data_IF_358748810692
#
_entry.id   IF_358748810692
#
_cell.length_a   1.000
_cell.length_b   1.000
_cell.length_c   1.000
_cell.angle_alpha   90.00
_cell.angle_beta   90.00
_cell.angle_gamma   90.00
#
_symmetry.space_group_name_H-M   'P 1'
#
loop_
_entity.id
_entity.type
_entity.pdbx_description
1 polymer ?
#
# COMPACT_ATOMS: atom_id res chain seq x y z
N UNK A 1 16.69 3.95 8.69
CA UNK A 1 16.58 2.86 7.78
C UNK A 1 18.54 2.86 6.88
N UNK A 2 19.04 1.89 7.08
CA UNK A 2 20.72 2.23 6.96
C UNK A 2 21.30 1.76 5.52
N UNK A 3 20.49 1.75 4.82
CA UNK A 3 21.12 1.65 2.96
C UNK A 3 21.25 3.30 2.55
N UNK A 4 22.61 3.91 3.31
CA UNK A 4 23.24 4.98 3.08
C UNK A 4 23.52 4.92 1.64
N UNK A 5 24.00 3.91 0.78
CA UNK A 5 24.47 4.10 -0.82
C UNK A 5 23.31 5.06 -1.38
N UNK A 6 22.44 4.86 -0.54
CA UNK A 6 21.19 5.82 -1.74
C UNK A 6 21.02 7.00 -1.14
N UNK A 7 20.61 8.25 -1.75
CA UNK A 7 20.45 9.45 -1.55
C UNK A 7 18.93 9.34 -1.18
N UNK A 8 18.15 8.18 -1.79
CA UNK A 8 17.10 8.08 -1.51
C UNK A 8 16.19 6.79 -1.52
N UNK A 9 14.70 5.78 -1.19
CA UNK A 9 14.68 5.06 -1.12
C UNK A 9 12.97 4.90 -1.02
N UNK A 10 12.24 4.47 -2.48
CA UNK A 10 10.98 4.16 -2.68
C UNK A 10 11.07 3.08 -2.31
N UNK A 11 10.03 2.92 -0.50
CA UNK A 11 9.69 1.36 -0.19
C UNK A 11 8.24 1.38 -0.58
N UNK A 12 7.99 0.00 -1.30
CA UNK A 12 6.51 -0.40 -1.67
C UNK A 12 6.25 -1.64 -1.49
N UNK A 13 5.20 -2.23 -0.77
CA UNK A 13 5.09 -3.98 0.27
C UNK A 13 4.96 -4.58 -1.28
N UNK A 14 4.94 -5.87 -1.13
CA UNK A 14 5.16 -6.77 -2.41
C UNK A 14 3.55 -7.09 -2.86
N UNK A 15 2.58 -6.44 -2.40
CA UNK A 15 1.28 -6.29 -2.66
C UNK A 15 1.05 -5.03 -3.20
N UNK A 16 1.57 -3.92 -4.01
CA UNK A 16 1.41 -3.02 -4.63
C UNK A 16 1.72 -3.09 -6.15
N UNK A 17 1.33 -2.03 -6.54
CA UNK A 17 1.48 -2.21 -8.23
C UNK A 17 1.85 -1.07 -8.77
N UNK A 18 2.84 -0.21 -9.16
CA UNK A 18 2.68 0.51 -10.17
C UNK A 18 1.92 0.40 -11.19
N UNK A 19 1.03 1.63 -11.67
CA UNK A 19 0.20 1.75 -13.05
C UNK A 19 0.74 2.98 -13.80
N UNK A 20 1.28 3.44 -13.34
CA UNK A 20 2.19 4.89 -13.90
C UNK A 20 3.55 5.22 -13.59
N UNK A 21 3.77 6.03 -13.87
CA UNK A 21 5.34 6.49 -13.62
C UNK A 21 5.43 6.94 -12.69
N UNK A 22 6.37 6.62 -11.55
CA UNK A 22 6.56 6.98 -10.27
C UNK A 22 8.14 7.98 -10.32
N UNK A 23 8.29 8.41 -11.68
CA UNK A 23 9.10 9.54 -11.72
C UNK A 23 9.40 10.64 -10.58
N UNK A 24 7.66 11.45 -10.66
CA UNK A 24 7.84 12.56 -9.54
C UNK A 24 8.14 12.17 -8.18
N UNK A 25 7.53 11.05 -7.84
CA UNK A 25 7.83 10.51 -6.56
C UNK A 25 9.05 10.33 -6.23
N UNK A 26 10.13 9.71 -7.33
CA UNK A 26 11.28 9.95 -6.44
C UNK A 26 12.02 11.17 -6.50
N UNK A 27 11.64 12.18 -7.20
CA UNK A 27 11.86 13.59 -7.13
C UNK A 27 12.05 13.87 -5.53
N UNK A 28 13.25 14.34 -5.04
CA UNK A 28 13.71 14.86 -3.61
C UNK A 28 13.53 16.44 -3.13
N UNK A 29 13.04 17.30 -4.24
CA UNK A 29 13.03 18.90 -4.11
C UNK A 29 11.52 18.52 -3.40
N UNK A 30 10.50 18.04 -4.17
CA UNK A 30 9.22 18.62 -3.98
C UNK A 30 8.65 17.73 -2.65
N UNK A 31 9.64 16.50 -1.79
CA UNK A 31 8.95 15.58 -0.53
C UNK A 31 9.43 15.33 0.33
N UNK A 32 10.53 15.58 0.00
CA UNK A 32 12.42 15.57 1.06
C UNK A 32 12.95 16.77 1.43
N UNK A 33 12.79 17.73 0.47
CA UNK A 33 13.67 18.85 0.29
C UNK A 33 14.12 19.78 1.64
N UNK A 34 13.76 19.48 2.51
CA UNK A 34 13.97 20.01 3.87
C UNK A 34 14.66 18.87 4.97
N UNK A 35 15.87 19.53 5.76
CA UNK A 35 16.58 18.86 6.23
C UNK A 35 15.97 18.23 7.54
N UNK A 36 14.72 18.15 8.10
CA UNK A 36 14.53 17.41 8.78
C UNK A 36 13.24 16.41 8.32
N UNK A 37 12.39 16.58 7.07
CA UNK A 37 12.12 15.45 6.56
C UNK A 37 13.09 14.42 6.28
N UNK A 38 11.90 13.06 6.78
CA UNK A 38 12.70 12.11 6.69
C UNK A 38 11.92 11.05 6.04
N UNK A 39 10.45 10.84 5.64
CA UNK A 39 9.44 10.10 5.58
C UNK A 39 8.73 10.85 4.63
N UNK A 40 8.23 10.38 3.29
CA UNK A 40 6.52 10.76 2.77
C UNK A 40 5.73 10.14 2.45
N UNK A 41 4.68 9.85 3.32
CA UNK A 41 3.75 8.96 2.73
C UNK A 41 2.44 9.59 2.85
N UNK A 42 1.07 8.67 1.77
CA UNK A 42 -0.32 8.78 1.73
C UNK A 42 -0.69 8.32 3.17
N UNK A 43 -2.04 9.82 3.28
CA UNK A 43 -2.55 9.41 4.55
C UNK A 43 -3.30 7.96 4.70
N UNK A 44 -3.39 7.60 5.86
CA UNK A 44 -4.82 6.12 5.52
C UNK A 44 -5.88 6.45 5.39
N UNK A 45 -6.71 5.63 5.30
CA UNK A 45 -7.95 5.62 5.45
C UNK A 45 -8.73 4.11 6.28
N UNK A 46 -9.44 4.17 6.84
CA UNK A 46 -9.85 3.39 7.78
C UNK A 46 -11.56 3.55 8.33
N UNK A 47 -12.07 2.60 8.50
CA UNK A 47 -13.41 2.90 8.90
C UNK A 47 -14.09 3.93 8.25
N UNK A 48 -13.98 4.27 7.23
CA UNK A 48 -14.83 5.13 6.47
C UNK A 48 -14.47 6.43 6.51
N UNK A 49 -13.36 6.94 7.42
CA UNK A 49 -12.49 7.84 7.19
C UNK A 49 -11.42 7.50 7.26
N UNK A 50 -10.12 9.37 6.74
CA UNK A 50 -8.93 9.27 6.63
C UNK A 50 -8.91 9.33 8.32
N UNK A 51 -7.74 8.80 8.48
CA UNK A 51 -7.21 8.12 10.30
C UNK A 51 -6.02 9.61 10.33
N UNK A 52 -5.61 9.88 11.65
CA UNK A 52 -4.14 10.64 11.97
C UNK A 52 -2.89 9.60 11.72
N UNK A 53 -3.36 8.60 11.33
CA UNK A 53 -1.60 8.06 10.71
C UNK A 53 -1.39 7.74 8.89
N UNK A 54 -0.38 7.40 8.62
CA UNK A 54 -0.17 6.86 7.24
C UNK A 54 0.12 5.82 6.51
N UNK A 55 -0.29 6.06 5.28
CA UNK A 55 -0.29 4.27 5.34
C UNK A 55 1.00 3.89 4.82
N UNK A 56 1.86 3.01 5.47
CA UNK A 56 3.24 1.87 5.32
C UNK A 56 3.59 1.71 4.13
N UNK A 57 2.35 0.93 3.17
CA UNK A 57 2.84 0.34 1.84
C UNK A 57 3.50 1.07 0.95
N UNK A 58 3.19 2.54 0.50
CA UNK A 58 4.26 3.19 -0.14
C UNK A 58 5.09 4.38 0.44
N UNK A 59 6.17 4.55 0.47
CA UNK A 59 6.30 5.35 1.38
C UNK A 59 7.68 5.54 0.93
N UNK A 60 8.45 7.59 0.67
CA UNK A 60 9.54 7.73 0.36
C UNK A 60 10.29 8.11 1.49
N UNK A 61 11.59 7.63 1.32
CA UNK A 61 12.57 7.67 2.72
C UNK A 61 13.86 7.95 2.05
N UNK A 62 14.09 9.01 3.12
CA UNK A 62 15.89 9.50 3.21
C UNK A 62 16.57 8.08 3.89
N UNK A 63 17.93 7.56 3.89
CA UNK A 63 18.01 6.89 4.48
C UNK A 63 19.42 7.43 5.37
N UNK A 64 19.59 7.09 6.62
CA UNK A 64 20.48 7.21 7.53
C UNK A 64 21.22 6.38 8.21
N UNK A 65 22.08 6.23 8.79
CA UNK A 65 22.98 5.56 9.65
C UNK A 65 22.70 5.75 11.09
N UNK A 66 22.38 7.11 11.18
CA UNK A 66 22.54 7.27 12.91
C UNK A 66 20.72 6.86 13.13
N UNK A 67 19.84 7.28 12.29
CA UNK A 67 18.53 6.98 12.58
C UNK A 67 18.66 5.49 12.55
N UNK A 68 18.90 4.96 11.42
CA UNK A 68 18.71 3.14 11.41
C UNK A 68 19.44 2.72 12.69
N UNK A 69 20.77 2.89 13.11
CA UNK A 69 20.99 2.57 14.68
C UNK A 69 20.54 2.75 15.54
N UNK A 70 19.89 4.11 15.77
CA UNK A 70 18.64 4.93 17.01
C UNK A 70 17.87 3.61 16.77
N UNK A 71 17.07 3.68 15.73
CA UNK A 71 16.10 2.43 15.61
C UNK A 71 16.26 1.20 15.87
N UNK A 72 17.56 0.59 15.73
CA UNK A 72 17.81 -0.28 15.92
C UNK A 72 17.92 -0.77 16.97
N UNK A 73 18.84 0.50 17.83
CA UNK A 73 18.10 0.53 19.45
C UNK A 73 17.31 0.40 20.70
N UNK A 74 16.30 1.17 19.89
CA UNK A 74 14.95 1.01 20.18
C UNK A 74 14.37 -0.45 20.52
N UNK A 75 14.80 -1.15 19.02
CA UNK A 75 14.32 -2.80 18.78
C UNK A 75 15.14 -3.96 20.19
N UNK A 76 16.53 -3.40 20.12
CA UNK A 76 17.36 -4.35 20.84
C UNK A 76 17.66 -3.91 22.22
N UNK A 77 17.56 -2.82 22.52
CA UNK A 77 18.06 -2.44 23.75
C UNK A 77 17.17 -2.58 25.03
N UNK A 78 17.27 -3.51 26.43
CA UNK A 78 16.24 -3.86 27.08
C UNK A 78 15.66 -3.01 27.64
N UNK A 79 16.21 -1.40 28.34
CA UNK A 79 15.72 -0.35 28.81
C UNK A 79 14.83 0.59 27.60
N UNK A 80 14.94 0.37 26.38
CA UNK A 80 14.16 0.63 25.32
C UNK A 80 13.08 0.21 24.94
N UNK A 81 13.14 -1.47 25.38
CA UNK A 81 12.28 -2.14 24.62
C UNK A 81 10.75 -1.90 25.28
N UNK A 82 10.89 -1.31 26.51
CA UNK A 82 9.27 -1.29 27.15
C UNK A 82 8.91 0.37 26.19
N UNK A 83 9.35 0.68 26.01
CA UNK A 83 9.04 2.04 24.64
C UNK A 83 8.62 1.46 23.31
N UNK A 84 9.01 0.54 23.12
CA UNK A 84 9.02 -0.60 21.37
C UNK A 84 7.56 -1.34 21.84
N UNK A 85 7.39 -1.67 23.13
CA UNK A 85 6.00 -2.74 23.70
C UNK A 85 5.03 -1.42 23.51
N UNK A 86 5.11 -0.68 24.15
CA UNK A 86 3.80 0.45 24.42
C UNK A 86 3.85 0.77 22.98
N UNK A 87 4.26 1.10 22.31
CA UNK A 87 3.56 1.34 20.99
C UNK A 87 2.46 -0.04 20.36
N UNK A 88 1.19 0.46 19.58
CA UNK A 88 0.13 -0.37 19.69
C UNK A 88 0.75 -1.54 18.16
N UNK A 89 0.50 -2.47 18.45
CA UNK A 89 0.99 -3.20 17.26
C UNK A 89 -0.24 -3.90 16.38
N UNK A 90 -0.82 -3.33 16.46
CA UNK A 90 -1.76 -3.44 15.45
C UNK A 90 -2.44 -3.81 14.23
N UNK A 91 -1.09 -2.93 13.41
CA UNK A 91 -1.04 -2.50 11.92
C UNK A 91 0.58 -3.14 12.12
N UNK A 92 1.05 -3.93 12.26
CA UNK A 92 2.76 -3.87 12.29
C UNK A 92 3.53 -2.77 12.33
N UNK A 93 4.51 -2.79 10.58
CA UNK A 93 5.51 -1.83 10.58
C UNK A 93 4.48 -0.35 10.75
N UNK A 94 3.55 -0.46 10.32
CA UNK A 94 2.92 1.03 10.29
C UNK A 94 2.55 1.48 11.52
N UNK A 95 2.53 0.50 12.37
CA UNK A 95 1.89 1.61 13.74
C UNK A 95 3.27 1.58 14.45
N UNK A 96 4.62 1.50 14.22
CA UNK A 96 5.79 1.44 14.68
C UNK A 96 5.97 3.07 13.91
N UNK A 97 6.06 2.91 12.67
CA UNK A 97 6.55 3.96 11.82
C UNK A 97 5.43 5.39 12.00
N UNK A 98 4.62 5.15 12.10
CA UNK A 98 3.57 6.10 12.75
C UNK A 98 3.87 6.74 13.76
N UNK A 99 4.25 6.09 14.80
CA UNK A 99 4.93 6.67 16.16
C UNK A 99 6.37 7.40 16.01
N UNK A 100 7.20 6.57 15.66
CA UNK A 100 8.40 6.97 15.37
C UNK A 100 8.46 8.71 14.36
N UNK A 101 7.43 8.55 13.59
CA UNK A 101 7.28 9.85 12.16
C UNK A 101 5.44 9.92 12.27
N UNK A 102 5.23 10.53 13.13
CA UNK A 102 4.02 11.19 13.20
C UNK A 102 3.94 11.82 12.08
N UNK A 103 2.29 12.12 11.78
CA UNK A 103 1.67 13.03 10.35
C UNK A 103 2.10 14.43 10.98
N UNK A 104 2.17 14.75 12.16
CA UNK A 104 2.12 16.04 12.52
C UNK A 104 3.81 16.83 13.09
N UNK A 105 4.52 15.64 12.57
CA UNK A 105 6.42 15.95 13.05
C UNK A 105 6.84 16.41 11.76
N UNK A 106 7.45 17.57 11.54
CA UNK A 106 8.46 17.85 11.07
C UNK A 106 9.00 17.21 9.97
N UNK A 107 9.19 15.26 10.72
CA UNK A 107 10.26 14.83 9.90
C UNK A 107 8.77 14.38 8.49
N UNK A 108 8.03 13.83 8.83
CA UNK A 108 6.72 13.78 7.73
C UNK A 108 6.52 14.71 6.48
N UNK A 109 6.39 14.30 5.46
CA UNK A 109 5.48 14.57 4.23
C UNK A 109 4.59 14.13 3.97
N UNK A 110 3.43 14.49 3.69
CA UNK A 110 2.00 13.98 2.71
C UNK A 110 2.66 13.57 1.35
N UNK A 111 2.33 12.54 1.36
CA UNK A 111 1.87 12.23 -0.37
C UNK A 111 0.93 12.07 -0.81
N UNK A 112 0.35 12.54 -1.80
CA UNK A 112 -1.38 12.30 -2.40
C UNK A 112 -1.30 10.95 -2.81
N UNK A 113 -3.05 10.83 -2.87
CA UNK A 113 -3.54 9.30 -2.46
C UNK A 113 -2.92 8.88 -3.97
N UNK A 114 -2.42 9.60 -4.96
CA UNK A 114 -2.31 8.95 -6.12
C UNK A 114 -0.86 8.07 -6.51
N UNK A 115 -0.14 8.39 -5.12
CA UNK A 115 1.30 7.80 -5.01
C UNK A 115 1.04 6.25 -4.14
N UNK A 116 -0.73 6.22 -3.17
CA UNK A 116 -0.64 4.76 -2.56
C UNK A 116 -2.24 4.73 -2.66
N UNK A 117 -2.42 3.86 -3.60
CA UNK A 117 -3.93 4.15 -4.18
C UNK A 117 -4.71 3.27 -3.15
N UNK A 118 -4.85 2.74 -2.25
CA UNK A 118 -5.41 1.96 -1.45
C UNK A 118 -6.62 1.22 -1.72
N UNK A 119 -6.56 0.07 -2.31
CA UNK A 119 -7.87 -0.93 -2.97
C UNK A 119 -9.25 -0.96 -1.95
N UNK A 120 -8.83 -0.89 -0.48
CA UNK A 120 -10.23 -0.71 0.24
C UNK A 120 -10.52 0.42 0.09
N UNK A 121 -10.33 1.72 -0.78
CA UNK A 121 -10.97 3.06 -0.66
C UNK A 121 -11.81 2.91 -1.66
N UNK A 122 -11.92 2.06 -2.69
CA UNK A 122 -12.72 1.61 -3.87
C UNK A 122 -14.04 1.25 -3.05
N UNK A 123 -14.31 0.55 -1.91
CA UNK A 123 -15.10 0.29 -1.78
C UNK A 123 -16.05 1.49 -0.55
N UNK A 124 -14.96 1.51 0.27
CA UNK A 124 -15.43 2.49 1.63
C UNK A 124 -15.97 3.94 0.86
N UNK A 125 -14.57 4.38 -0.19
CA UNK A 125 -15.21 5.90 -0.58
C UNK A 125 -15.43 5.53 -2.38
N UNK A 126 -15.89 5.14 -2.78
CA UNK A 126 -16.77 4.65 -4.13
C UNK A 126 -16.32 5.76 -5.17
N UNK A 127 -16.68 7.24 -4.60
CA UNK A 127 -16.59 8.87 -5.28
C UNK A 127 -15.11 9.15 -5.56
N UNK A 128 -14.24 8.94 -4.44
CA UNK A 128 -13.26 9.75 -4.38
C UNK A 128 -11.70 8.41 -4.99
N UNK A 129 -12.47 7.07 -4.84
CA UNK A 129 -11.94 6.17 -5.62
C UNK A 129 -12.46 6.43 -7.46
N UNK A 130 -13.71 6.48 -8.13
CA UNK A 130 -13.43 7.22 -8.98
C UNK A 130 -13.05 8.13 -9.54
N UNK A 131 -12.82 9.26 -8.71
CA UNK A 131 -12.16 10.56 -9.19
C UNK A 131 -10.34 10.35 -9.38
N UNK A 132 -9.80 9.57 -8.20
CA UNK A 132 -8.36 9.25 -8.03
C UNK A 132 -7.67 8.21 -8.68
N UNK A 133 -8.67 7.04 -9.19
CA UNK A 133 -8.29 5.86 -10.22
C UNK A 133 -7.48 6.06 -11.59
N UNK A 134 -8.20 7.44 -12.02
CA UNK A 134 -7.29 7.66 -13.64
C UNK A 134 -6.08 8.34 -12.88
N UNK A 135 -5.81 8.98 -11.90
CA UNK A 135 -4.39 9.21 -11.72
C UNK A 135 -3.24 8.78 -10.93
N UNK A 136 -3.98 7.04 -10.60
CA UNK A 136 -3.23 6.49 -10.05
C UNK A 136 -1.69 6.32 -10.66
N UNK A 137 -0.60 6.47 -9.94
CA UNK A 137 0.70 5.64 -10.36
C UNK A 137 1.14 4.24 -9.26
N UNK A 138 0.70 4.03 -8.34
CA UNK A 138 0.18 2.43 -7.24
C UNK A 138 -0.80 2.77 -6.59
N UNK A 139 -0.94 1.46 -7.13
CA UNK A 139 -2.08 0.55 -6.69
C UNK A 139 -1.70 -0.22 -5.05
N UNK A 140 -2.22 0.08 -3.92
CA UNK A 140 -1.40 -0.73 -2.42
C UNK A 140 -3.23 -1.88 -2.92
N UNK A 141 -2.85 -3.18 -2.32
CA UNK A 141 -3.58 -4.13 -2.02
C UNK A 141 -3.77 -4.25 -0.66
N UNK A 142 -4.59 -3.56 -0.20
CA UNK A 142 -4.46 -3.52 1.44
C UNK A 142 -5.60 -4.63 1.81
N UNK A 143 -6.94 -4.87 1.28
CA UNK A 143 -7.63 -5.93 1.64
C UNK A 143 -7.63 -7.15 0.98
N UNK A 144 -7.71 -7.44 -0.25
CA UNK A 144 -7.84 -8.49 -1.12
C UNK A 144 -6.52 -8.53 -1.95
N UNK A 145 -5.13 -9.13 -1.81
CA UNK A 145 -4.25 -9.01 -2.22
C UNK A 145 -4.28 -9.12 -4.05
N UNK A 146 -3.59 -8.85 -5.04
CA UNK A 146 -4.07 -8.89 -6.39
C UNK A 146 -4.13 -10.64 -6.73
N UNK A 147 -2.99 -11.13 -6.59
CA UNK A 147 -3.00 -12.50 -6.55
C UNK A 147 -3.98 -13.35 -6.02
N UNK A 148 -4.28 -12.82 -4.92
CA UNK A 148 -5.61 -13.50 -4.72
C UNK A 148 -7.43 -13.50 -4.99
N UNK A 149 -7.22 -12.51 -6.04
CA UNK A 149 -8.61 -12.30 -6.92
C UNK A 149 -8.66 -13.22 -8.28
N UNK A 150 -9.51 -13.61 -8.77
CA UNK A 150 -9.60 -14.26 -9.66
C UNK A 150 -8.99 -13.90 -11.35
N UNK A 151 -7.98 -14.78 -11.80
CA UNK A 151 -7.09 -14.28 -12.99
C UNK A 151 -8.02 -13.64 -14.09
N UNK A 152 -8.33 -12.68 -14.40
CA UNK A 152 -8.98 -11.60 -15.26
C UNK A 152 -8.44 -10.51 -15.93
N UNK A 153 -8.38 -10.14 -16.78
CA UNK A 153 -7.49 -9.35 -18.20
C UNK A 153 -8.01 -7.88 -18.31
N UNK A 154 -9.44 -7.90 -17.60
CA UNK A 154 -10.42 -7.05 -18.07
C UNK A 154 -11.21 -6.73 -17.08
N UNK A 155 -11.65 -5.01 -17.05
CA UNK A 155 -12.61 -4.76 -15.30
C UNK A 155 -13.79 -5.57 -15.53
N UNK A 156 -13.85 -6.35 -14.26
CA UNK A 156 -15.22 -7.32 -14.40
C UNK A 156 -16.57 -6.16 -14.72
N UNK A 157 -17.78 -6.46 -15.34
CA UNK A 157 -18.75 -5.41 -15.91
C UNK A 157 -19.96 -5.73 -14.54
N UNK A 158 -19.56 -6.51 -13.73
CA UNK A 158 -19.62 -6.71 -12.34
C UNK A 158 -19.57 -4.83 -11.50
N UNK A 159 -20.31 -4.08 -12.18
CA UNK A 159 -19.81 -2.69 -11.40
C UNK A 159 -20.20 -3.02 -10.02
N UNK A 160 -19.29 -2.43 -9.07
CA UNK A 160 -19.96 -2.74 -7.82
C UNK A 160 -20.77 -1.18 -8.10
N UNK A 161 -22.25 -1.24 -7.75
CA UNK A 161 -22.87 0.02 -7.72
C UNK A 161 -22.69 0.57 -6.32
N UNK A 162 -21.50 1.69 -7.05
CA UNK A 162 -20.36 2.23 -6.09
C UNK A 162 -21.00 2.70 -4.83
N UNK A 163 -22.84 3.01 -4.87
CA UNK A 163 -23.37 3.57 -3.91
C UNK A 163 -24.03 2.57 -3.22
N UNK A 164 -23.87 1.02 -2.78
CA UNK A 164 -24.45 0.30 -2.06
C UNK A 164 -22.55 -0.63 -1.50
N UNK A 165 -22.99 -0.67 -0.51
CA UNK A 165 -21.60 -1.72 0.13
C UNK A 165 -21.43 -2.67 0.00
N UNK A 166 -20.41 -3.63 0.17
CA UNK A 166 -19.96 -4.92 -0.54
C UNK A 166 -20.85 -5.92 0.02
N UNK A 167 -21.58 -6.88 -0.16
CA UNK A 167 -22.83 -7.62 0.45
C UNK A 167 -22.40 -8.68 1.32
N UNK A 168 -22.86 -8.81 2.41
CA UNK A 168 -21.75 -9.77 3.31
C UNK A 168 -22.50 -11.26 2.98
N UNK A 169 -23.07 -11.25 1.66
CA UNK A 169 -23.09 -12.84 1.52
C UNK A 169 -24.10 -12.02 -0.36
N UNK A 170 -23.68 -13.10 -0.96
CA UNK A 170 -24.26 -13.05 -2.28
C UNK A 170 -23.90 -13.83 -3.13
N UNK A 171 -24.82 -14.26 -4.68
CA UNK A 171 -24.57 -15.17 -5.30
C UNK A 171 -23.45 -15.61 -5.52
N UNK A 172 -22.97 -16.99 -6.31
CA UNK A 172 -22.25 -17.20 -7.18
C UNK A 172 -21.98 -16.44 -8.75
N UNK A 173 -20.94 -16.19 -8.73
CA UNK A 173 -20.78 -15.65 -9.94
C UNK A 173 -19.49 -16.46 -10.37
N UNK A 174 -19.03 -16.70 -11.49
CA UNK A 174 -17.67 -17.43 -12.12
C UNK A 174 -16.93 -18.48 -10.62
N UNK A 175 -18.06 -19.11 -10.37
CA UNK A 175 -17.51 -20.28 -8.96
C UNK A 175 -16.89 -19.40 -7.67
N UNK A 176 -17.24 -18.23 -7.76
CA UNK A 176 -16.46 -16.92 -6.94
C UNK A 176 -18.17 -16.76 -6.16
N UNK A 177 -18.37 -16.29 -4.51
CA UNK A 177 -19.47 -15.48 -3.93
C UNK A 177 -18.98 -14.15 -4.49
N UNK A 178 -20.03 -13.59 -4.84
CA UNK A 178 -20.10 -12.05 -5.31
C UNK A 178 -19.54 -11.32 -4.13
N UNK A 179 -20.14 -11.38 -3.37
CA UNK A 179 -19.45 -10.94 -1.54
C UNK A 179 -17.90 -10.69 -1.72
N UNK A 180 -17.40 -11.99 -2.57
CA UNK A 180 -15.81 -12.21 -2.30
C UNK A 180 -14.70 -11.23 -3.55
N UNK A 181 -15.69 -11.70 -4.73
CA UNK A 181 -15.45 -10.80 -5.50
C UNK A 181 -15.28 -8.77 -5.52
N UNK A 182 -16.26 -8.38 -4.22
CA UNK A 182 -16.42 -7.13 -4.41
C UNK A 182 -14.94 -6.28 -3.63
N UNK A 183 -13.70 -6.71 -3.77
CA UNK A 183 -12.54 -6.50 -3.08
C UNK A 183 -11.45 -6.66 -4.50
N UNK A 184 -12.11 -7.14 -5.21
CA UNK A 184 -11.47 -7.80 -6.93
C UNK A 184 -11.67 -6.46 -8.05
N UNK A 185 -12.10 -6.08 -7.94
CA UNK A 185 -12.54 -4.92 -9.09
C UNK A 185 -11.41 -4.30 -9.54
N UNK A 186 -10.35 -4.26 -8.73
CA UNK A 186 -8.83 -3.77 -9.29
C UNK A 186 -8.10 -4.73 -9.69
N UNK A 187 -8.65 -5.99 -9.42
CA UNK A 187 -7.69 -7.36 -9.18
C UNK A 187 -7.04 -7.27 -10.93
N UNK A 188 -8.15 -7.58 -11.58
CA UNK A 188 -7.43 -7.30 -13.21
C UNK A 188 -6.12 -6.65 -13.46
N UNK A 189 -6.24 -5.67 -12.79
CA UNK A 189 -4.73 -4.69 -13.10
C UNK A 189 -3.77 -5.70 -13.15
N UNK A 190 -3.81 -6.23 -11.56
CA UNK A 190 -2.76 -7.13 -11.01
C UNK A 190 -2.11 -8.14 -12.55
N UNK A 191 -3.05 -8.76 -12.79
CA UNK A 191 -3.29 -10.40 -13.75
C UNK A 191 -3.04 -9.18 -15.11
N UNK A 192 -3.37 -8.45 -15.67
CA UNK A 192 -3.16 -7.80 -16.93
C UNK A 192 -1.41 -7.63 -16.51
N UNK A 193 -0.83 -7.12 -15.49
CA UNK A 193 0.28 -7.03 -15.50
C UNK A 193 1.08 -8.02 -15.35
N UNK A 194 0.59 -8.73 -14.51
CA UNK A 194 1.35 -10.41 -14.66
C UNK A 194 1.61 -10.91 -16.17
N UNK A 195 0.85 -10.81 -16.87
CA UNK A 195 0.70 -11.20 -18.55
C UNK A 195 1.40 -10.71 -19.35
N UNK A 196 1.97 -9.67 -19.03
CA UNK A 196 2.73 -8.58 -20.13
C UNK A 196 3.80 -8.94 -19.76
N UNK A 197 4.29 -9.49 -18.58
CA UNK A 197 5.80 -10.18 -18.66
C UNK A 197 6.00 -11.50 -19.55
N UNK A 198 6.71 -11.28 -20.24
CA UNK A 198 7.74 -12.15 -21.22
C UNK A 198 7.59 -13.53 -19.96
N UNK A 199 7.27 -14.21 -20.71
CA UNK A 199 7.25 -15.48 -20.49
C UNK A 199 8.72 -16.33 -20.10
N UNK A 200 9.49 -16.17 -18.55
CA UNK A 200 10.60 -16.52 -18.25
C UNK A 200 10.94 -17.66 -17.88
N UNK A 201 9.81 -18.22 -18.70
CA UNK A 201 9.78 -20.33 -17.88
C UNK A 201 9.43 -19.91 -16.31
N UNK A 202 8.90 -19.13 -15.64
CA UNK A 202 8.17 -18.85 -14.26
C UNK A 202 6.97 -18.97 -13.88
N UNK A 203 6.53 -18.99 -15.00
CA UNK A 203 4.61 -19.06 -14.51
C UNK A 203 4.45 -19.98 -13.94
N UNK A 204 5.40 -21.76 -14.54
CA UNK A 204 4.74 -22.59 -13.94
C UNK A 204 4.59 -22.93 -12.52
N UNK A 205 5.60 -22.15 -11.90
CA UNK A 205 5.31 -21.89 -10.11
C UNK A 205 4.58 -21.30 -9.43
N UNK A 206 4.05 -20.49 -9.63
CA UNK A 206 2.70 -19.75 -9.22
C UNK A 206 1.72 -20.34 -9.24
N UNK A 207 0.89 -20.91 -10.29
CA UNK A 207 -0.72 -21.93 -10.26
C UNK A 207 -0.21 -22.98 -9.10
N UNK A 208 0.35 -23.85 -9.04
CA UNK A 208 0.50 -24.59 -8.23
C UNK A 208 0.30 -24.73 -6.78
N UNK A 209 0.63 -23.51 -6.33
CA UNK A 209 0.48 -23.30 -4.83
C UNK A 209 -1.31 -22.41 -4.09
N UNK A 210 -1.93 -22.42 -5.12
CA UNK A 210 -3.02 -21.87 -5.11
C UNK A 210 -4.33 -22.89 -5.11
N UNK A 211 -4.30 -24.19 -5.32
CA UNK A 211 -5.46 -25.35 -4.66
C UNK A 211 -5.18 -25.22 -3.40
N UNK A 212 -5.95 -24.89 -2.59
CA UNK A 212 -5.66 -25.31 -1.09
C UNK A 212 -7.56 -25.21 -0.94
#
# INVERSE_FOLDING_TARGET
>A
MGMTEYERILFMDADTLAVGSLGSLLDMQQWLNHPSKRVAAAMDFSRGSWTRSWNSGILLLKPDATEAAHIYSLLTDPGKQEVARSIPAVDGDQSFLNWLYPHTSEAFARLPLEFNGMSHVEVLQPHVWAEVMPKLHAIHFTTRKGWGCPERYERPAWTIDSAKPCPRTGPWVDGVRSAELCYCSVGYLWWRAMSSVPDSGKRKHVQQRLRY
#
